data_IF_692882671278
#
_entry.id   IF_692882671278
#
_cell.length_a   1.000
_cell.length_b   1.000
_cell.length_c   1.000
_cell.angle_alpha   90.00
_cell.angle_beta   90.00
_cell.angle_gamma   90.00
#
_symmetry.space_group_name_H-M   'P 1'
#
loop_
_entity.id
_entity.type
_entity.pdbx_description
1 polymer ?
#
# COMPACT_ATOMS: atom_id res chain seq x y z
N UNK A 1 17.39 8.20 2.76
CA UNK A 1 16.86 9.56 2.25
C UNK A 1 17.55 9.92 0.74
N UNK A 2 16.53 10.12 0.18
CA UNK A 2 16.92 10.51 -1.50
C UNK A 2 17.68 11.73 -1.73
N UNK A 3 19.18 11.71 -1.92
CA UNK A 3 19.83 13.34 -2.56
C UNK A 3 19.05 13.91 -3.55
N UNK A 4 18.65 15.19 -2.84
CA UNK A 4 18.49 16.58 -3.61
C UNK A 4 19.25 17.08 -3.56
N UNK A 5 19.00 17.78 -4.63
CA UNK A 5 19.31 19.15 -5.10
C UNK A 5 18.91 20.16 -4.60
N UNK A 6 20.07 21.23 -4.09
CA UNK A 6 19.71 22.80 -3.07
C UNK A 6 18.92 23.54 -3.95
N UNK A 7 19.54 22.99 -5.42
CA UNK A 7 18.51 24.15 -6.55
C UNK A 7 17.50 23.35 -6.92
N UNK A 8 16.23 24.66 -6.73
CA UNK A 8 14.86 23.66 -7.15
C UNK A 8 14.83 24.22 -8.31
N UNK A 9 14.12 23.51 -8.72
CA UNK A 9 13.41 23.80 -10.52
C UNK A 9 12.50 24.92 -10.24
N UNK A 10 11.87 25.40 -11.27
CA UNK A 10 11.17 26.14 -11.21
C UNK A 10 9.91 25.82 -10.67
N UNK A 11 8.90 26.24 -10.72
CA UNK A 11 7.31 25.21 -9.85
C UNK A 11 6.78 25.50 -10.86
N UNK A 12 6.84 25.63 -12.32
CA UNK A 12 6.27 25.89 -13.53
C UNK A 12 6.86 24.61 -14.04
N UNK A 13 7.99 24.37 -14.14
CA UNK A 13 8.49 23.14 -14.81
C UNK A 13 8.22 22.25 -14.16
N UNK A 14 8.06 22.03 -12.60
CA UNK A 14 7.95 21.01 -11.86
C UNK A 14 6.85 20.62 -12.42
N UNK A 15 5.73 21.28 -12.26
CA UNK A 15 4.22 20.81 -12.83
C UNK A 15 4.15 20.43 -13.70
N UNK A 16 4.86 20.43 -14.79
CA UNK A 16 4.99 20.32 -16.44
C UNK A 16 5.73 18.76 -15.77
N UNK A 17 6.54 19.04 -15.19
CA UNK A 17 7.11 17.10 -15.23
C UNK A 17 6.29 16.43 -14.09
N UNK A 18 5.51 16.62 -13.55
CA UNK A 18 4.47 15.46 -12.50
C UNK A 18 3.01 15.34 -13.54
N UNK A 19 3.22 16.20 -14.83
CA UNK A 19 1.88 15.57 -16.31
C UNK A 19 3.05 14.91 -16.73
N UNK A 20 4.08 14.57 -16.77
CA UNK A 20 4.80 13.49 -17.33
C UNK A 20 4.56 12.60 -16.89
N UNK A 21 4.29 11.90 -15.57
CA UNK A 21 4.41 10.67 -14.27
C UNK A 21 3.29 10.65 -14.81
N UNK A 22 2.15 11.46 -14.64
CA UNK A 22 0.86 11.03 -15.22
C UNK A 22 0.39 10.49 -16.25
N UNK A 23 0.76 10.78 -17.45
CA UNK A 23 0.73 10.52 -19.27
C UNK A 23 1.11 9.03 -19.07
N UNK A 24 2.44 8.89 -18.55
CA UNK A 24 3.61 7.67 -18.89
C UNK A 24 2.86 6.60 -18.13
N UNK A 25 2.58 6.84 -16.82
CA UNK A 25 2.30 6.08 -15.54
C UNK A 25 0.94 5.61 -15.71
N UNK A 26 -0.48 6.39 -16.03
CA UNK A 26 -1.47 6.32 -15.46
C UNK A 26 -2.35 6.18 -17.02
N UNK A 27 -1.51 5.81 -17.85
CA UNK A 27 -2.32 5.32 -19.16
C UNK A 27 -1.77 4.21 -19.64
N UNK A 28 -2.06 3.21 -18.86
CA UNK A 28 -1.20 1.74 -19.29
C UNK A 28 -2.46 1.34 -19.44
N UNK A 29 -2.79 -0.02 -20.24
CA UNK A 29 -3.79 -0.42 -20.38
C UNK A 29 -3.71 -2.15 -19.59
N UNK A 30 -2.37 -2.60 -19.62
CA UNK A 30 -2.24 -3.83 -19.20
C UNK A 30 -1.31 -3.84 -17.61
N UNK A 31 -1.60 -4.62 -17.00
CA UNK A 31 -0.71 -4.90 -15.98
C UNK A 31 1.13 -5.20 -16.11
N UNK A 32 1.34 -6.10 -17.19
CA UNK A 32 2.53 -6.09 -17.77
C UNK A 32 3.21 -5.12 -18.33
N UNK A 33 2.20 -3.97 -18.93
CA UNK A 33 3.13 -2.80 -19.57
C UNK A 33 3.26 -1.64 -18.78
N UNK A 34 2.56 -1.42 -17.04
CA UNK A 34 2.44 -0.64 -15.87
C UNK A 34 3.84 -1.49 -15.27
N UNK A 35 4.20 -2.84 -15.40
CA UNK A 35 5.08 -3.12 -14.50
C UNK A 35 6.67 -2.51 -15.19
N UNK A 36 6.65 -3.15 -16.60
CA UNK A 36 7.61 -2.45 -17.28
C UNK A 36 8.37 -1.13 -16.93
N UNK A 37 7.02 -0.47 -17.48
CA UNK A 37 7.28 1.24 -16.61
C UNK A 37 7.65 1.26 -15.87
N UNK A 38 7.37 0.75 -14.62
CA UNK A 38 7.79 1.18 -12.76
C UNK A 38 9.07 0.06 -13.02
N UNK A 39 9.15 -0.76 -13.90
CA UNK A 39 10.41 -1.37 -13.30
C UNK A 39 11.82 -0.35 -13.93
N UNK A 40 11.72 0.15 -14.83
CA UNK A 40 12.33 0.99 -15.86
C UNK A 40 12.23 2.46 -14.81
N UNK A 41 11.42 2.96 -14.68
CA UNK A 41 11.57 4.66 -13.75
C UNK A 41 11.96 4.52 -12.09
N UNK A 42 11.99 3.56 -11.78
CA UNK A 42 11.88 3.36 -10.19
C UNK A 42 13.35 2.31 -10.15
N UNK A 43 14.45 3.34 -8.60
CA UNK A 43 15.10 2.02 -8.66
C UNK A 43 14.51 0.67 -7.59
N UNK A 44 15.20 -0.60 -7.30
CA UNK A 44 14.71 -1.27 -6.51
C UNK A 44 13.99 -1.25 -5.05
N UNK A 45 14.94 -0.19 -4.79
CA UNK A 45 14.70 0.35 -3.14
C UNK A 45 13.60 1.31 -3.07
N UNK A 46 13.33 2.70 -4.52
CA UNK A 46 12.19 2.82 -4.37
C UNK A 46 11.13 2.58 -4.04
N UNK A 47 10.61 1.20 -5.34
CA UNK A 47 10.30 0.68 -5.26
C UNK A 47 9.67 -0.29 -4.28
N UNK A 48 10.30 -0.39 -3.26
CA UNK A 48 9.81 -1.37 -1.99
C UNK A 48 9.60 -0.31 -1.01
N UNK A 49 10.22 1.17 -1.48
CA UNK A 49 9.65 2.01 -0.01
C UNK A 49 8.19 2.64 -0.58
N UNK A 50 7.81 2.45 -1.82
CA UNK A 50 6.87 2.77 -2.28
C UNK A 50 5.47 2.01 -1.97
N UNK A 51 6.21 0.66 -2.43
CA UNK A 51 5.01 -0.69 -2.49
C UNK A 51 4.86 -0.37 -0.57
N UNK A 52 5.43 -0.06 0.25
CA UNK A 52 5.83 -0.44 2.05
C UNK A 52 4.70 1.07 2.24
N UNK A 53 4.99 2.39 2.03
CA UNK A 53 4.18 3.23 1.79
C UNK A 53 2.63 3.27 1.75
N UNK A 54 2.63 2.05 0.24
CA UNK A 54 0.79 1.78 0.33
C UNK A 54 0.20 1.17 0.71
N UNK A 55 1.22 -0.03 1.40
CA UNK A 55 0.44 -1.18 2.44
C UNK A 55 0.54 -0.44 3.96
N UNK A 56 1.59 0.72 4.13
CA UNK A 56 0.93 1.69 5.39
C UNK A 56 -0.70 2.32 5.11
N UNK A 57 -0.89 3.16 4.55
CA UNK A 57 -1.74 3.69 4.47
C UNK A 57 -3.24 2.75 4.23
N UNK A 58 -3.39 2.10 4.00
CA UNK A 58 -4.46 1.08 3.58
C UNK A 58 -4.04 -0.21 4.73
N UNK A 59 -3.58 -0.13 5.77
CA UNK A 59 -3.50 -0.71 6.72
C UNK A 59 -4.21 0.09 7.96
N UNK A 60 -3.71 1.70 7.96
CA UNK A 60 -4.24 2.55 8.84
C UNK A 60 -5.54 2.57 8.21
N UNK A 61 -6.42 2.91 6.98
CA UNK A 61 -7.55 2.75 6.70
C UNK A 61 -8.01 1.40 7.48
N UNK A 62 -8.35 0.33 7.15
CA UNK A 62 -8.45 -0.41 7.84
C UNK A 62 -8.09 -0.79 9.51
N UNK A 63 -7.96 0.33 10.05
CA UNK A 63 -7.67 0.31 11.46
C UNK A 63 -6.85 -0.65 12.37
N UNK A 64 -5.93 -1.24 11.80
CA UNK A 64 -4.31 -2.04 11.88
C UNK A 64 -3.78 -1.34 12.90
N UNK A 65 -3.64 -1.44 14.55
CA UNK A 65 -2.99 -1.28 15.16
C UNK A 65 -1.10 -1.06 15.06
N UNK A 66 -0.67 -0.38 15.31
CA UNK A 66 0.60 0.16 14.93
C UNK A 66 1.55 -0.42 14.81
N UNK A 67 1.65 -1.12 16.15
CA UNK A 67 2.71 -2.27 16.40
C UNK A 67 3.14 -3.34 15.60
N UNK A 68 1.59 -3.47 15.37
CA UNK A 68 1.32 -4.35 14.22
C UNK A 68 1.70 -4.19 12.59
N UNK A 69 1.61 -3.09 12.65
CA UNK A 69 2.02 -2.70 10.85
C UNK A 69 3.40 -3.00 11.00
N UNK A 70 4.55 -1.99 11.90
CA UNK A 70 5.79 -1.76 12.06
C UNK A 70 6.22 -3.36 11.86
N UNK A 71 6.18 -4.48 12.32
CA UNK A 71 6.27 -5.21 13.19
C UNK A 71 6.12 -6.54 11.37
N UNK A 72 5.23 -6.16 10.84
CA UNK A 72 4.94 -6.80 9.43
C UNK A 72 5.93 -6.45 8.19
N UNK A 73 5.66 -4.77 7.96
CA UNK A 73 5.98 -4.11 6.80
C UNK A 73 7.43 -4.17 7.43
N UNK A 74 8.12 -4.25 8.41
CA UNK A 74 9.48 -4.34 8.96
C UNK A 74 10.05 -2.50 8.79
N UNK A 75 9.09 -1.55 9.22
CA UNK A 75 8.79 -0.25 8.93
C UNK A 75 9.06 0.65 10.79
N UNK A 76 9.68 1.63 10.72
CA UNK A 76 9.83 1.95 11.92
C UNK A 76 8.44 3.17 11.98
N UNK A 77 7.99 3.26 13.84
CA UNK A 77 6.87 3.99 13.98
C UNK A 77 6.96 5.24 13.58
N UNK A 78 8.20 5.44 13.08
CA UNK A 78 7.77 7.44 12.51
C UNK A 78 7.53 7.13 11.03
N UNK A 79 7.67 5.99 10.55
CA UNK A 79 7.06 6.23 8.97
C UNK A 79 5.86 5.87 8.96
N UNK A 80 5.24 5.30 9.93
CA UNK A 80 3.87 4.61 10.07
C UNK A 80 2.87 5.70 10.56
N UNK A 81 3.67 7.14 11.63
CA UNK A 81 3.41 8.01 11.97
C UNK A 81 3.03 8.88 10.77
N UNK A 82 4.09 9.22 10.11
CA UNK A 82 3.83 10.30 9.02
C UNK A 82 2.60 9.93 7.87
N UNK A 83 2.58 8.52 7.98
CA UNK A 83 1.56 8.10 7.17
C UNK A 83 0.11 8.56 7.54
N UNK A 84 0.02 8.13 8.57
CA UNK A 84 -1.34 8.44 9.91
C UNK A 84 -1.39 9.71 9.35
N UNK A 85 0.03 10.81 9.55
CA UNK A 85 -0.21 12.28 9.30
C UNK A 85 -1.14 12.51 7.88
N UNK A 86 0.09 12.13 6.57
CA UNK A 86 -0.52 12.07 5.71
C UNK A 86 -1.99 12.13 5.27
N UNK A 87 -2.51 10.97 5.86
CA UNK A 87 -4.01 10.09 5.89
C UNK A 87 -4.79 11.19 6.46
N UNK A 88 -4.56 11.80 7.60
CA UNK A 88 -5.71 12.85 8.23
C UNK A 88 -5.67 13.91 7.28
N UNK A 89 -4.50 14.60 7.10
CA UNK A 89 -4.55 16.02 6.26
C UNK A 89 -5.01 15.64 4.66
N UNK A 90 -4.88 14.77 4.57
CA UNK A 90 -4.98 14.73 2.48
C UNK A 90 -6.26 13.94 2.52
N UNK A 91 -7.62 14.60 2.04
CA UNK A 91 -8.67 14.47 1.70
C UNK A 91 -8.59 12.92 0.68
N UNK A 92 -8.15 13.94 -0.25
CA UNK A 92 -7.99 13.09 -1.48
C UNK A 92 -7.55 11.20 -1.53
N UNK A 93 -6.23 11.34 -0.77
CA UNK A 93 -5.77 9.70 -0.26
C UNK A 93 -6.76 9.59 0.45
N UNK A 94 -7.59 9.89 1.46
CA UNK A 94 -8.43 8.97 2.29
C UNK A 94 -9.19 8.45 1.74
N UNK A 95 -10.11 9.08 0.41
CA UNK A 95 -11.03 8.96 -0.32
C UNK A 95 -10.58 7.66 -1.56
N UNK A 96 -9.64 8.03 -1.79
CA UNK A 96 -9.04 7.41 -3.09
C UNK A 96 -8.76 5.67 -1.92
N UNK A 97 -7.97 6.04 -0.65
CA UNK A 97 -8.26 4.51 -0.21
C UNK A 97 -9.10 3.98 0.50
N UNK A 98 -10.12 4.95 0.93
CA UNK A 98 -11.61 4.18 0.91
C UNK A 98 -12.21 3.49 0.20
N UNK A 99 -12.42 4.18 -0.84
CA UNK A 99 -12.57 3.30 -2.66
C UNK A 99 -12.39 2.15 -2.87
N UNK A 100 -10.98 2.18 -2.35
CA UNK A 100 -10.46 0.99 -2.86
C UNK A 100 -10.58 -0.28 -1.51
N UNK A 101 -10.37 -0.09 -0.61
CA UNK A 101 -10.83 -0.94 0.43
C UNK A 101 -12.67 -1.41 0.38
N UNK A 102 -13.39 -0.49 -0.29
CA UNK A 102 -14.64 -0.97 -0.40
C UNK A 102 -15.12 -2.03 -1.96
N UNK A 103 -14.37 -2.33 -2.99
CA UNK A 103 -14.03 -3.19 -3.79
C UNK A 103 -13.68 -4.44 -3.27
N UNK A 104 -15.30 -5.14 -3.62
CA UNK A 104 -15.14 -6.99 -3.02
C UNK A 104 -14.20 -7.31 -2.83
N UNK A 105 -13.48 -7.10 -4.51
CA UNK A 105 -11.78 -8.26 -4.81
C UNK A 105 -10.76 -7.77 -3.80
N UNK A 106 -10.76 -6.63 -3.78
CA UNK A 106 -9.18 -5.92 -3.17
C UNK A 106 -9.55 -6.23 -1.38
N UNK A 107 -10.64 -6.37 -0.78
CA UNK A 107 -11.04 -6.66 0.55
C UNK A 107 -10.32 -8.38 0.62
N UNK A 108 -10.63 -8.59 -0.55
CA UNK A 108 -10.54 -10.50 -0.30
C UNK A 108 -8.82 -10.48 -0.78
N UNK A 109 -7.65 -9.69 -1.37
CA UNK A 109 -6.57 -9.68 -1.52
C UNK A 109 -5.61 -9.06 -0.27
N UNK A 110 -6.42 -8.55 0.51
CA UNK A 110 -6.31 -7.65 1.60
C UNK A 110 -6.17 -8.87 2.93
N UNK A 111 -7.77 -9.76 3.12
CA UNK A 111 -7.82 -10.85 3.64
C UNK A 111 -6.41 -11.70 3.88
N UNK A 112 -6.56 -12.36 2.19
CA UNK A 112 -4.95 -13.08 1.90
C UNK A 112 -3.82 -12.61 2.50
N UNK A 113 -3.40 -11.23 2.25
CA UNK A 113 -1.94 -10.25 2.46
C UNK A 113 -2.11 -10.32 4.50
N UNK A 114 -2.85 -10.16 4.55
CA UNK A 114 -3.24 -10.52 6.52
C UNK A 114 -2.78 -11.73 6.92
N UNK A 115 -3.48 -12.84 5.98
CA UNK A 115 -3.37 -14.17 6.48
C UNK A 115 -1.44 -14.30 5.90
N UNK A 116 -1.13 -14.04 5.29
CA UNK A 116 0.47 -13.82 4.87
C UNK A 116 0.93 -13.33 5.85
N UNK A 117 0.55 -12.60 6.33
CA UNK A 117 1.58 -12.30 7.83
C UNK A 117 1.15 -12.71 9.26
N UNK A 118 0.00 -12.81 9.50
CA UNK A 118 -0.89 -13.30 10.82
C UNK A 118 -1.83 -14.83 10.65
N UNK A 119 -1.35 -15.44 9.50
CA UNK A 119 -2.14 -17.27 9.47
C UNK A 119 -1.72 -17.98 10.63
N UNK A 120 -2.25 -18.90 10.58
CA UNK A 120 -1.76 -20.25 11.47
C UNK A 120 -0.09 -21.02 10.99
N UNK A 121 0.81 -20.57 11.89
CA UNK A 121 2.06 -21.17 12.01
C UNK A 121 2.93 -19.93 11.81
N UNK A 122 2.60 -18.63 11.92
CA UNK A 122 3.17 -17.53 11.69
C UNK A 122 3.43 -16.97 13.30
N UNK A 123 4.64 -16.55 13.36
CA UNK A 123 4.80 -16.09 14.67
C UNK A 123 4.45 -14.72 15.24
N UNK A 124 3.69 -14.44 16.39
CA UNK A 124 2.73 -13.96 16.84
C UNK A 124 1.67 -13.80 16.57
N UNK A 125 0.93 -14.59 15.95
CA UNK A 125 -0.62 -14.76 15.77
C UNK A 125 -0.85 -16.01 17.16
N UNK A 126 -2.20 -15.50 17.43
CA UNK A 126 -3.03 -17.12 18.32
C UNK A 126 -3.48 -17.58 17.43
N UNK A 127 -2.87 -19.19 17.29
CA UNK A 127 -3.66 -20.04 16.59
C UNK A 127 -4.81 -19.92 16.34
N UNK A 128 -5.84 -19.74 17.20
CA UNK A 128 -7.52 -19.84 17.26
C UNK A 128 -7.86 -19.00 16.34
N UNK A 129 -7.04 -17.25 16.39
CA UNK A 129 -7.76 -16.29 15.97
C UNK A 129 -7.14 -16.44 14.27
N UNK A 130 -5.87 -17.64 13.75
CA UNK A 130 -5.65 -17.22 12.80
C UNK A 130 -6.25 -18.72 11.57
N UNK A 131 -6.51 -19.97 12.34
CA UNK A 131 -7.39 -20.49 11.78
C UNK A 131 -8.62 -19.90 11.61
N UNK A 132 -9.48 -19.48 12.52
CA UNK A 132 -10.88 -18.55 12.31
C UNK A 132 -10.55 -17.33 10.99
N UNK A 133 -9.74 -16.81 10.81
CA UNK A 133 -9.52 -15.66 9.53
C UNK A 133 -9.24 -16.66 8.34
N UNK A 134 -8.55 -17.85 8.30
CA UNK A 134 -8.94 -18.84 7.24
C UNK A 134 -9.73 -19.16 6.73
N UNK A 135 -10.32 -19.36 7.43
CA UNK A 135 -11.88 -20.00 7.32
C UNK A 135 -13.04 -18.69 6.45
N UNK A 136 -12.93 -17.97 7.71
CA UNK A 136 -13.80 -16.95 7.04
C UNK A 136 -12.88 -16.24 5.41
N UNK A 137 -11.98 -16.29 5.41
CA UNK A 137 -11.52 -15.94 3.68
C UNK A 137 -12.08 -16.94 2.68
N UNK A 138 -12.12 -18.01 3.11
CA UNK A 138 -12.45 -19.11 2.33
C UNK A 138 -14.12 -19.16 1.97
N UNK A 139 -14.76 -18.64 3.12
CA UNK A 139 -16.01 -18.30 3.04
C UNK A 139 -16.24 -17.38 2.14
N UNK A 140 -15.39 -15.93 2.17
CA UNK A 140 -15.66 -14.93 1.34
C UNK A 140 -15.76 -15.59 -0.21
N UNK A 141 -14.89 -16.45 -0.64
CA UNK A 141 -14.15 -16.21 -1.77
C UNK A 141 -15.16 -17.68 -2.68
N UNK A 142 -15.65 -18.17 -1.35
CA UNK A 142 -17.09 -19.26 -1.83
C UNK A 142 -18.05 -18.36 -2.45
N UNK A 143 -18.48 -17.51 -1.89
CA UNK A 143 -19.61 -16.53 -1.91
C UNK A 143 -19.22 -15.85 -3.33
N UNK A 144 -18.43 -15.45 -3.55
CA UNK A 144 -18.03 -14.59 -4.90
C UNK A 144 -17.86 -15.07 -6.25
N UNK A 145 -17.79 -17.23 -6.06
CA UNK A 145 -17.61 -17.28 -6.69
C UNK A 145 -19.39 -18.13 -7.63
#
# INVERSE_FOLDING_TARGET
>A
MVQLSKRKVKPEIEAKMFRLIFDIVGKQNSSDQFSGVINGLFSPIEKRMVAKRLAIFLLLVKKVEWKTICNILKVSNASVSKCQMILLNNSEIQNAFSLLVSKAEMSIFFDELLLAFFGPGTAYTNWKSGWKRKRELEQKKAELL
#
